data_IF_422039397925
#
_entry.id   IF_422039397925
#
_cell.length_a   1.000
_cell.length_b   1.000
_cell.length_c   1.000
_cell.angle_alpha   90.00
_cell.angle_beta   90.00
_cell.angle_gamma   90.00
#
_symmetry.space_group_name_H-M   'P 1'
#
loop_
_entity.id
_entity.type
_entity.pdbx_description
1 polymer ?
#
# COMPACT_ATOMS: atom_id res chain seq x y z
N UNK A 1 19.03 -2.88 2.76
CA UNK A 1 18.07 -3.62 2.94
C UNK A 1 16.39 -3.87 1.93
N UNK A 2 15.91 -4.67 1.30
CA UNK A 2 15.75 -4.68 0.12
C UNK A 2 14.11 -4.92 0.55
N UNK A 3 13.31 -4.47 -0.02
CA UNK A 3 11.62 -4.12 -0.13
C UNK A 3 11.55 -4.79 -1.58
N UNK A 4 10.75 -6.02 -0.99
CA UNK A 4 10.61 -7.14 -2.51
C UNK A 4 8.93 -7.10 -2.64
N UNK A 5 8.81 -7.18 -3.86
CA UNK A 5 7.89 -7.38 -4.43
C UNK A 5 7.00 -9.23 -4.49
N UNK A 6 5.89 -9.41 -4.99
CA UNK A 6 5.60 -10.92 -5.14
C UNK A 6 6.13 -12.15 -5.74
N UNK A 7 6.79 -11.44 -6.46
CA UNK A 7 8.25 -12.41 -7.24
C UNK A 7 9.88 -12.23 -7.02
N UNK A 8 9.89 -11.63 -5.43
CA UNK A 8 11.35 -11.53 -4.82
C UNK A 8 12.02 -10.57 -5.19
N UNK A 9 11.50 -9.88 -6.10
CA UNK A 9 12.34 -8.84 -6.69
C UNK A 9 12.49 -7.73 -6.07
N UNK A 10 13.79 -6.83 -5.79
CA UNK A 10 13.49 -5.48 -5.16
C UNK A 10 12.23 -4.69 -5.53
N UNK A 11 11.83 -4.11 -4.65
CA UNK A 11 10.96 -2.52 -4.90
C UNK A 11 11.85 -1.40 -5.04
N UNK A 12 11.32 -0.77 -6.04
CA UNK A 12 12.21 0.46 -5.65
C UNK A 12 11.16 1.31 -4.80
N UNK A 13 12.06 1.73 -4.10
CA UNK A 13 10.99 3.21 -3.07
C UNK A 13 10.13 3.79 -3.87
N UNK A 14 10.20 4.37 -5.43
CA UNK A 14 8.63 4.61 -5.38
C UNK A 14 7.25 3.83 -5.47
N UNK A 15 7.99 2.57 -5.79
CA UNK A 15 6.87 1.50 -5.78
C UNK A 15 6.22 0.91 -4.27
N UNK A 16 7.58 0.68 -3.62
CA UNK A 16 7.33 0.17 -2.19
C UNK A 16 6.19 1.66 -1.09
N UNK A 17 6.48 2.87 -2.05
CA UNK A 17 5.31 3.81 -0.99
C UNK A 17 4.37 3.83 -1.85
N UNK A 18 4.03 3.69 -2.92
CA UNK A 18 2.53 3.62 -3.95
C UNK A 18 2.05 2.55 -2.95
N UNK A 19 2.47 1.27 -2.92
CA UNK A 19 1.88 -0.06 -1.96
C UNK A 19 1.87 0.42 -0.88
N UNK A 20 2.36 1.08 -0.15
CA UNK A 20 2.03 1.88 1.63
C UNK A 20 0.53 2.58 1.13
N UNK A 21 0.68 3.44 0.61
CA UNK A 21 -0.49 4.66 0.23
C UNK A 21 -1.58 3.23 -0.32
N UNK A 22 -1.95 2.45 -1.01
CA UNK A 22 -2.34 2.03 -1.34
C UNK A 22 -3.26 1.01 0.13
N UNK A 23 -2.16 0.66 0.83
CA UNK A 23 -2.85 -0.17 1.84
C UNK A 23 -3.31 0.70 2.77
N UNK A 24 -2.53 2.01 2.93
CA UNK A 24 -3.36 2.93 4.02
C UNK A 24 -4.77 3.04 3.70
N UNK A 25 -5.44 3.76 2.15
CA UNK A 25 -6.26 4.05 1.28
C UNK A 25 -7.36 3.72 1.61
N UNK A 26 -7.16 1.97 1.62
CA UNK A 26 -8.03 0.51 1.31
C UNK A 26 -8.55 0.90 3.14
N UNK A 27 -7.63 0.95 4.34
CA UNK A 27 -7.25 0.86 5.81
C UNK A 27 -8.39 2.04 6.01
N UNK A 28 -8.16 3.59 5.33
CA UNK A 28 -9.27 4.57 5.46
C UNK A 28 -10.53 4.15 5.03
N UNK A 29 -10.89 3.16 4.53
CA UNK A 29 -12.51 3.33 4.31
C UNK A 29 -13.39 2.37 4.78
N UNK A 30 -14.48 3.02 5.21
CA UNK A 30 -15.49 2.39 6.45
C UNK A 30 -15.86 1.65 7.01
N UNK A 31 -15.57 0.82 5.64
CA UNK A 31 -16.23 -0.58 5.91
C UNK A 31 -15.08 -1.64 5.46
N UNK A 32 -14.09 -1.15 5.75
CA UNK A 32 -12.94 -2.16 5.20
C UNK A 32 -12.17 -2.90 6.68
N UNK A 33 -13.06 -3.91 7.07
CA UNK A 33 -11.99 -5.29 7.87
C UNK A 33 -10.88 -5.78 7.96
N UNK A 34 -10.50 -6.33 6.67
CA UNK A 34 -9.20 -6.82 6.42
C UNK A 34 -8.63 -6.22 5.26
N UNK A 35 -7.62 -5.92 4.82
CA UNK A 35 -6.52 -6.12 3.77
C UNK A 35 -5.53 -7.13 3.79
N UNK A 36 -5.20 -7.49 2.49
CA UNK A 36 -4.69 -8.31 1.90
C UNK A 36 -3.87 -7.88 0.71
N UNK A 37 -2.32 -7.83 1.10
CA UNK A 37 -1.16 -7.53 0.13
C UNK A 37 -0.10 -8.05 0.09
N UNK A 38 0.49 -8.53 -1.47
CA UNK A 38 1.17 -9.34 -1.60
C UNK A 38 2.80 -8.72 -1.22
N UNK A 39 2.73 -7.49 -1.32
CA UNK A 39 4.06 -6.68 -1.26
C UNK A 39 4.48 -6.62 0.90
N UNK A 40 5.49 -7.51 0.33
CA UNK A 40 6.08 -7.96 1.88
C UNK A 40 6.87 -6.60 2.75
N UNK A 41 7.31 -6.17 1.79
CA UNK A 41 7.92 -4.74 2.62
C UNK A 41 7.44 -3.99 2.75
N UNK A 42 6.44 -3.08 2.14
CA UNK A 42 5.36 -2.02 2.51
C UNK A 42 4.33 -2.88 3.92
N UNK A 43 4.30 -3.87 3.96
CA UNK A 43 3.17 -4.47 4.79
C UNK A 43 4.07 -4.71 6.21
N UNK A 44 5.28 -5.08 6.32
CA UNK A 44 6.35 -4.85 7.24
C UNK A 44 6.62 -3.67 8.13
N UNK A 45 6.49 -2.62 6.81
CA UNK A 45 6.87 -1.16 7.38
C UNK A 45 6.25 -0.43 8.00
N UNK A 46 4.53 -0.86 7.77
CA UNK A 46 3.54 -0.45 8.13
C UNK A 46 3.34 -1.03 9.80
N UNK A 47 3.32 -2.14 9.99
CA UNK A 47 4.12 -3.09 10.81
C UNK A 47 5.05 -2.30 11.99
N UNK A 48 6.01 -1.91 11.41
CA UNK A 48 7.29 -1.24 12.17
C UNK A 48 7.10 0.21 12.32
N UNK A 49 5.28 0.38 11.82
CA UNK A 49 5.25 2.19 12.05
C UNK A 49 6.19 2.98 11.13
N UNK A 50 7.37 2.31 10.04
CA UNK A 50 7.74 3.00 9.28
C UNK A 50 7.09 3.58 8.05
N UNK A 51 6.00 4.04 7.75
CA UNK A 51 5.45 4.47 6.71
C UNK A 51 5.35 5.57 5.95
N UNK A 52 5.42 6.08 4.52
CA UNK A 52 5.64 7.24 3.65
C UNK A 52 4.85 7.86 4.53
N UNK A 53 5.45 9.45 4.08
CA UNK A 53 4.69 10.58 4.92
C UNK A 53 3.21 10.98 4.53
N UNK A 54 2.73 10.24 3.06
CA UNK A 54 1.60 10.34 2.53
C UNK A 54 0.28 8.92 3.25
N UNK A 55 1.11 7.93 3.38
CA UNK A 55 0.20 7.04 4.02
C UNK A 55 -0.04 7.02 5.11
N UNK A 56 0.49 7.64 5.83
CA UNK A 56 0.89 8.20 7.90
C UNK A 56 -0.27 9.36 7.60
N UNK A 57 -0.57 10.33 6.75
CA UNK A 57 -1.54 11.31 7.32
C UNK A 57 -2.91 10.71 6.75
N UNK A 58 -3.14 9.65 5.66
CA UNK A 58 -4.05 8.98 5.45
C UNK A 58 -4.53 8.18 6.65
N UNK A 59 -3.34 7.72 7.36
CA UNK A 59 -3.56 6.49 8.85
C UNK A 59 -4.48 7.59 10.02
N UNK A 60 -3.67 8.98 9.82
CA UNK A 60 -3.69 10.19 10.60
C UNK A 60 -5.40 10.43 10.22
N UNK A 61 -5.31 10.96 9.27
CA UNK A 61 -6.90 11.29 8.83
C UNK A 61 -8.25 10.04 9.09
N UNK A 62 -7.87 9.07 8.90
CA UNK A 62 -8.93 8.20 8.96
C UNK A 62 -9.49 7.37 10.45
N UNK A 63 -8.61 7.99 11.62
CA UNK A 63 -8.72 7.69 12.98
C UNK A 63 -8.00 6.44 12.53
N UNK A 64 -7.29 5.75 11.69
CA UNK A 64 -6.83 4.41 11.96
C UNK A 64 -5.66 4.13 13.15
N UNK A 65 -5.01 5.48 13.76
CA UNK A 65 -4.02 5.52 14.69
C UNK A 65 -4.91 5.37 16.06
N UNK A 66 -5.95 5.77 15.73
CA UNK A 66 -6.59 5.39 17.28
C UNK A 66 -7.95 3.98 17.25
N UNK A 67 -7.89 3.81 16.35
CA UNK A 67 -8.56 1.93 16.36
C UNK A 67 -8.43 1.25 15.82
N UNK A 68 -7.04 0.91 15.50
CA UNK A 68 -6.31 -0.38 15.17
C UNK A 68 -7.15 -1.66 15.10
N UNK A 69 -8.61 -2.09 15.45
CA UNK A 69 -9.20 -2.91 15.93
C UNK A 69 -10.59 -2.94 15.02
N UNK A 70 -10.75 -2.02 14.66
CA UNK A 70 -11.41 -1.82 13.25
C UNK A 70 -10.86 -2.46 11.52
N UNK A 71 -9.03 -2.66 11.29
CA UNK A 71 -8.82 -2.89 10.43
C UNK A 71 -7.84 -3.75 10.26
N UNK A 72 -7.71 -5.06 9.93
CA UNK A 72 -6.40 -5.78 9.55
C UNK A 72 -5.53 -5.51 8.79
N UNK A 73 -4.30 -5.41 8.87
CA UNK A 73 -3.71 -5.22 7.35
C UNK A 73 -2.84 -7.25 7.31
N UNK A 74 -2.84 -7.98 6.36
CA UNK A 74 -1.74 -8.71 6.34
C UNK A 74 -1.26 -9.31 5.34
N UNK A 75 0.00 -9.66 5.25
CA UNK A 75 0.51 -9.97 4.10
C UNK A 75 0.25 -11.90 3.42
N UNK A 76 -0.03 -11.32 2.31
CA UNK A 76 -0.01 -13.21 1.34
C UNK A 76 0.57 -13.43 0.07
N UNK A 77 1.62 -14.40 -0.02
CA UNK A 77 1.70 -14.23 -1.21
C UNK A 77 1.22 -14.07 -2.41
N UNK A 78 1.38 -13.30 -3.91
CA UNK A 78 0.82 -13.21 -4.71
C UNK A 78 0.55 -14.55 -5.34
N UNK A 79 -0.67 -15.05 -5.92
CA UNK A 79 -0.93 -15.96 -6.83
C UNK A 79 -1.18 -17.52 -5.77
N UNK A 80 -1.59 -17.54 -4.99
CA UNK A 80 -2.38 -18.40 -4.18
C UNK A 80 -4.00 -18.41 -4.54
N UNK A 81 -3.83 -18.31 -5.38
CA UNK A 81 -5.82 -18.02 -6.23
C UNK A 81 -6.30 -17.75 -5.32
N UNK A 82 -6.16 -16.71 -4.22
CA UNK A 82 -6.98 -16.00 -3.59
C UNK A 82 -7.69 -15.00 -4.73
N UNK A 83 -9.30 -15.15 -5.13
CA UNK A 83 -10.15 -14.45 -5.80
C UNK A 83 -10.27 -13.14 -5.74
N UNK A 84 -9.99 -12.22 -4.94
CA UNK A 84 -9.94 -10.88 -4.36
C UNK A 84 -8.47 -10.03 -4.58
N UNK A 85 -7.74 -11.19 -4.91
CA UNK A 85 -6.24 -10.58 -4.65
C UNK A 85 -5.75 -10.42 -6.05
N UNK A 86 -6.04 -11.16 -6.98
CA UNK A 86 -5.78 -11.26 -8.64
C UNK A 86 -6.73 -10.10 -9.03
N UNK A 87 -7.89 -10.07 -8.49
CA UNK A 87 -8.57 -8.89 -9.38
C UNK A 87 -8.39 -7.92 -8.83
N UNK A 88 -7.76 -7.37 -7.59
CA UNK A 88 -7.05 -6.21 -6.89
C UNK A 88 -5.74 -6.25 -7.81
N UNK A 89 -5.14 -6.78 -8.24
CA UNK A 89 -3.52 -6.63 -8.85
C UNK A 89 -4.17 -6.22 -10.42
N UNK A 90 -5.03 -7.21 -10.78
CA UNK A 90 -5.79 -6.16 -12.54
C UNK A 90 -6.54 -4.91 -12.34
N UNK A 91 -6.82 -4.57 -11.24
CA UNK A 91 -8.00 -3.25 -11.16
C UNK A 91 -6.92 -1.92 -11.00
N UNK A 92 -5.77 -2.72 -10.33
CA UNK A 92 -4.83 -1.48 -9.81
C UNK A 92 -4.22 -1.22 -11.45
N UNK A 93 -3.51 -2.07 -12.02
CA UNK A 93 -2.93 -2.07 -13.29
C UNK A 93 -3.39 -1.43 -13.78
N UNK A 94 -5.25 -1.38 -14.36
CA UNK A 94 -6.02 -1.41 -15.12
C UNK A 94 -6.46 0.75 -14.66
N UNK A 95 -5.90 0.94 -13.26
CA UNK A 95 -6.16 2.15 -13.18
C UNK A 95 -4.66 3.04 -13.44
N UNK A 96 -3.86 2.56 -12.98
CA UNK A 96 -2.14 2.76 -13.29
C UNK A 96 -2.20 3.10 -14.85
N UNK A 97 -2.81 2.36 -15.59
CA UNK A 97 -2.72 3.08 -17.24
C UNK A 97 -3.57 4.38 -17.89
N UNK A 98 -4.70 4.45 -16.70
CA UNK A 98 -5.36 5.56 -16.88
C UNK A 98 -5.03 6.91 -15.97
N UNK A 99 -4.02 6.81 -15.21
CA UNK A 99 -3.25 7.64 -14.41
C UNK A 99 -2.36 8.46 -14.97
N UNK A 100 -2.97 9.94 -15.23
CA UNK A 100 -1.14 10.71 -15.38
C UNK A 100 -0.64 10.79 -14.87
N UNK A 101 0.31 10.77 -15.45
CA UNK A 101 1.57 11.07 -14.35
C UNK A 101 1.72 12.15 -13.53
N UNK A 102 1.45 11.81 -12.52
CA UNK A 102 2.29 13.17 -11.58
C UNK A 102 3.63 13.56 -12.00
N UNK A 103 3.05 14.81 -12.94
CA UNK A 103 4.97 15.35 -13.26
C UNK A 103 5.62 15.27 -11.52
N UNK A 104 6.38 15.24 -11.19
CA UNK A 104 7.36 15.52 -10.44
C UNK A 104 7.15 17.05 -9.86
N UNK A 105 6.28 16.95 -9.10
CA UNK A 105 6.20 17.67 -7.50
C UNK A 105 7.78 18.50 -6.98
N UNK A 106 8.60 19.06 -7.21
CA UNK A 106 9.62 19.84 -7.17
C UNK A 106 10.21 19.22 -5.98
N UNK A 107 11.44 18.96 -6.68
CA UNK A 107 12.76 18.54 -6.08
C UNK A 107 13.53 19.80 -5.58
N UNK A 108 13.16 21.22 -6.03
CA UNK A 108 13.34 22.57 -5.56
C UNK A 108 12.62 22.90 -4.58
N UNK A 109 12.85 23.10 -3.21
CA UNK A 109 12.71 24.21 -2.65
C UNK A 109 13.62 23.50 -1.13
N UNK A 110 14.54 24.13 -0.88
CA UNK A 110 15.20 24.03 0.24
C UNK A 110 15.11 25.03 1.36
#
# INVERSE_FOLDING_TARGET
MTNEDHNGRPLTWAEAMEEEVNIALAACHPTSQTIISDARGPCRNIEDGWVAYLAYRLFKRSGYEGNTATCRIGWAPARMELEGNDAADITARALADRAFPLESANQDDL
#
